data_IF_285173011352
#
_entry.id   IF_285173011352
#
_cell.length_a   1.000
_cell.length_b   1.000
_cell.length_c   1.000
_cell.angle_alpha   90.00
_cell.angle_beta   90.00
_cell.angle_gamma   90.00
#
_symmetry.space_group_name_H-M   'P 1'
#
loop_
_entity.id
_entity.type
_entity.pdbx_description
1 polymer ?
#
# COMPACT_ATOMS: atom_id res chain seq x y z
N UNK A 1 -30.21 12.29 5.90
CA UNK A 1 -30.32 11.00 5.27
C UNK A 1 -29.76 10.31 5.49
N UNK A 2 -29.57 8.97 6.00
CA UNK A 2 -28.74 8.32 6.61
C UNK A 2 -27.40 7.06 5.66
N UNK A 3 -26.47 8.03 5.62
CA UNK A 3 -24.97 7.25 5.03
C UNK A 3 -24.81 5.96 5.29
N UNK A 4 -25.78 5.06 4.20
CA UNK A 4 -25.06 3.61 4.60
C UNK A 4 -23.37 3.78 3.77
N UNK A 5 -22.95 3.82 4.87
CA UNK A 5 -20.83 3.11 4.80
C UNK A 5 -21.08 2.09 4.31
N UNK A 6 -20.65 2.13 2.81
CA UNK A 6 -20.22 0.89 1.91
C UNK A 6 -19.34 0.43 2.59
N UNK A 7 -19.18 -1.30 3.03
CA UNK A 7 -18.52 -1.65 3.97
C UNK A 7 -17.66 -2.61 2.97
N UNK A 8 -16.14 -2.24 2.52
CA UNK A 8 -15.03 -2.47 1.91
C UNK A 8 -15.54 -4.07 2.61
N UNK A 9 -15.63 -5.50 1.28
CA UNK A 9 -15.41 -6.52 1.52
C UNK A 9 -14.10 -6.91 2.16
N UNK A 10 -13.83 -6.71 2.88
CA UNK A 10 -12.34 -7.83 3.43
C UNK A 10 -12.43 -9.27 3.20
N UNK A 11 -11.84 -9.45 1.67
CA UNK A 11 -12.02 -10.77 1.83
C UNK A 11 -10.57 -11.15 2.66
N UNK A 12 -10.62 -11.51 3.52
CA UNK A 12 -9.56 -12.32 4.16
C UNK A 12 -9.09 -13.77 3.57
N UNK A 13 -7.79 -13.53 2.97
CA UNK A 13 -7.19 -14.51 2.40
C UNK A 13 -6.68 -15.49 3.23
N UNK A 14 -6.50 -17.04 3.84
CA UNK A 14 -5.49 -16.41 4.90
C UNK A 14 -3.95 -17.15 4.36
N UNK A 15 -3.00 -15.75 4.89
CA UNK A 15 -2.03 -15.68 3.71
C UNK A 15 -1.26 -17.30 4.83
N UNK A 16 -1.00 -17.62 3.97
CA UNK A 16 0.64 -19.40 4.19
C UNK A 16 1.50 -18.51 4.12
N UNK A 17 2.29 -18.20 5.52
CA UNK A 17 3.68 -18.12 5.61
C UNK A 17 4.53 -18.90 5.47
N UNK A 18 5.84 -18.37 4.54
CA UNK A 18 6.81 -19.14 4.39
C UNK A 18 7.68 -19.01 3.33
N UNK A 19 8.43 -18.23 3.06
CA UNK A 19 10.30 -18.29 3.06
C UNK A 19 11.27 -17.33 3.38
N UNK A 20 12.06 -17.32 4.31
CA UNK A 20 13.02 -16.43 4.28
C UNK A 20 14.37 -17.25 3.89
N UNK A 21 15.04 -16.72 2.74
CA UNK A 21 15.95 -17.33 2.20
C UNK A 21 16.95 -15.60 2.06
N UNK A 22 18.00 -15.60 2.43
CA UNK A 22 19.28 -14.81 3.12
C UNK A 22 19.99 -14.48 1.03
N UNK A 23 20.18 -13.39 0.74
CA UNK A 23 21.51 -13.58 0.07
C UNK A 23 22.30 -12.37 0.06
N UNK A 24 23.28 -12.48 0.54
CA UNK A 24 24.39 -10.42 0.54
C UNK A 24 24.99 -10.91 -0.65
N UNK A 25 24.62 -9.60 -1.45
CA UNK A 25 25.60 -8.79 -2.54
C UNK A 25 25.51 -7.39 -2.48
N UNK A 26 26.77 -6.89 -2.29
CA UNK A 26 26.74 -5.81 -2.17
C UNK A 26 27.39 -5.27 -4.25
N UNK A 27 26.43 -4.38 -4.40
CA UNK A 27 26.88 -3.23 -5.95
C UNK A 27 26.76 -2.02 -5.32
N UNK A 28 27.95 -1.29 -5.35
CA UNK A 28 28.00 -0.05 -5.68
C UNK A 28 27.02 1.07 -6.35
N UNK A 29 26.89 2.27 -5.76
CA UNK A 29 25.98 2.98 -6.16
C UNK A 29 26.51 3.71 -7.93
N UNK A 30 26.29 3.12 -8.47
CA UNK A 30 26.51 4.23 -10.09
C UNK A 30 25.16 4.93 -10.48
N UNK A 31 25.22 5.90 -10.97
CA UNK A 31 23.86 6.63 -11.18
C UNK A 31 23.22 5.53 -11.89
N UNK A 32 22.01 5.30 -11.90
CA UNK A 32 21.19 4.58 -12.38
C UNK A 32 19.92 5.51 -12.96
N UNK A 33 20.72 5.35 -14.62
CA UNK A 33 19.49 6.21 -15.34
C UNK A 33 18.75 4.75 -15.51
N UNK A 34 17.66 4.42 -15.05
CA UNK A 34 17.21 3.88 -15.01
C UNK A 34 15.83 3.69 -16.45
N UNK A 35 16.46 3.83 -17.70
CA UNK A 35 15.85 3.23 -18.75
C UNK A 35 14.91 2.23 -17.94
N UNK A 36 13.19 2.63 -17.62
CA UNK A 36 12.34 1.33 -17.00
C UNK A 36 11.76 1.13 -18.67
N UNK A 37 12.59 -0.45 -18.86
CA UNK A 37 11.63 -1.34 -20.14
C UNK A 37 10.35 -0.73 -19.98
N UNK A 38 9.45 -0.32 -21.01
CA UNK A 38 8.36 -0.18 -21.22
C UNK A 38 7.88 -1.55 -20.69
N UNK A 39 7.07 -1.97 -19.51
CA UNK A 39 7.02 -3.61 -19.22
C UNK A 39 5.65 -3.84 -20.61
N UNK A 40 6.00 -5.00 -20.92
CA UNK A 40 5.48 -5.70 -21.70
C UNK A 40 4.52 -6.27 -21.26
N UNK A 41 3.92 -5.53 -20.03
CA UNK A 41 2.45 -6.05 -19.22
C UNK A 41 0.79 -5.11 -20.42
N UNK A 42 -0.06 -6.86 -20.83
CA UNK A 42 -0.90 -5.95 -21.34
C UNK A 42 -2.49 -6.39 -20.58
N UNK A 43 -3.56 -5.38 -20.64
CA UNK A 43 -4.72 -6.04 -19.64
C UNK A 43 -5.31 -7.18 -20.43
N UNK A 44 -5.13 -7.35 -21.38
CA UNK A 44 -5.16 -8.71 -22.07
C UNK A 44 -4.10 -10.15 -21.14
N UNK A 45 -3.33 -10.23 -20.59
CA UNK A 45 -2.66 -10.76 -19.48
C UNK A 45 -3.26 -10.97 -18.23
N UNK A 46 -3.89 -9.97 -17.68
CA UNK A 46 -4.57 -9.69 -16.35
C UNK A 46 -5.96 -10.12 -16.65
N UNK A 47 -6.65 -10.93 -15.80
CA UNK A 47 -8.32 -11.24 -15.15
C UNK A 47 -8.59 -9.94 -14.23
N UNK A 48 -7.88 -9.66 -13.41
CA UNK A 48 -8.15 -8.45 -12.54
C UNK A 48 -7.49 -7.49 -12.10
N UNK A 49 -7.10 -6.30 -11.65
CA UNK A 49 -6.71 -5.37 -11.25
C UNK A 49 -7.11 -4.21 -10.13
N UNK A 50 -6.88 -4.00 -9.10
CA UNK A 50 -6.96 -3.11 -8.53
C UNK A 50 -6.03 -1.92 -7.65
N UNK A 51 -6.30 -1.18 -7.50
CA UNK A 51 -5.31 -0.10 -7.05
C UNK A 51 -6.71 1.16 -6.15
N UNK A 52 -6.08 1.54 -5.07
CA UNK A 52 -6.57 2.11 -3.99
C UNK A 52 -5.24 3.15 -3.59
N UNK A 53 -5.19 4.50 -3.99
CA UNK A 53 -4.11 5.22 -3.18
C UNK A 53 -5.24 6.41 -2.08
N UNK A 54 -4.71 6.36 -1.28
CA UNK A 54 -4.55 7.10 -0.18
C UNK A 54 -4.23 7.95 -0.07
N UNK A 55 -4.12 9.85 -0.08
CA UNK A 55 -3.00 11.06 0.05
C UNK A 55 -3.24 11.15 1.37
N UNK A 56 -2.22 11.85 1.94
CA UNK A 56 -2.47 13.06 2.99
C UNK A 56 -3.13 13.97 3.47
N UNK A 57 -4.08 14.59 2.12
CA UNK A 57 -4.49 15.57 1.82
C UNK A 57 -5.83 14.87 1.70
N UNK A 58 -5.99 13.79 1.81
CA UNK A 58 -7.70 13.25 2.00
C UNK A 58 -7.87 13.09 0.57
N UNK A 59 -7.27 13.13 -0.51
CA UNK A 59 -7.53 12.80 -1.80
C UNK A 59 -7.05 11.38 -2.02
N UNK A 60 -7.88 10.95 -2.71
CA UNK A 60 -8.07 8.83 -3.35
C UNK A 60 -8.07 9.08 -4.74
N UNK A 61 -7.31 7.93 -5.03
CA UNK A 61 -7.82 7.28 -6.13
C UNK A 61 -8.24 5.36 -6.19
N UNK A 62 -8.93 5.59 -6.80
CA UNK A 62 -9.55 4.09 -7.25
C UNK A 62 -9.64 3.73 -8.55
N UNK A 63 -9.37 2.56 -8.96
CA UNK A 63 -9.04 2.23 -9.66
C UNK A 63 -9.51 0.38 -10.12
N UNK A 64 -10.38 -0.21 -10.61
CA UNK A 64 -11.17 -1.95 -10.91
C UNK A 64 -10.88 -2.07 -12.03
N UNK A 65 -10.62 -3.12 -12.18
CA UNK A 65 -10.64 -3.88 -13.49
C UNK A 65 -10.72 -5.76 -13.20
N UNK A 66 -11.68 -5.99 -14.00
CA UNK A 66 -12.26 -7.25 -13.89
C UNK A 66 -12.58 -7.66 -15.47
N UNK A 67 -11.61 -8.75 -15.83
CA UNK A 67 -11.86 -9.53 -17.13
C UNK A 67 -12.34 -11.01 -16.62
N UNK A 68 -13.92 -11.03 -16.18
CA UNK A 68 -14.26 -12.62 -16.68
C UNK A 68 -14.33 -13.31 -17.35
N UNK A 69 -14.37 -14.62 -17.56
CA UNK A 69 -14.04 -15.66 -18.82
C UNK A 69 -15.44 -15.55 -19.20
N UNK A 70 -16.37 -15.28 -18.96
CA UNK A 70 -17.50 -15.24 -19.34
C UNK A 70 -18.55 -14.33 -19.19
N UNK A 71 -18.72 -13.38 -18.48
CA UNK A 71 -19.15 -12.17 -18.10
C UNK A 71 -18.48 -10.79 -18.86
N UNK A 72 -19.27 -9.74 -18.83
CA UNK A 72 -18.78 -8.18 -19.25
C UNK A 72 -17.46 -7.60 -18.25
N UNK A 73 -16.91 -7.17 -18.95
CA UNK A 73 -15.57 -6.53 -18.54
C UNK A 73 -15.84 -5.39 -17.66
N UNK A 74 -15.82 -5.67 -15.77
CA UNK A 74 -15.77 -5.01 -15.46
C UNK A 74 -14.70 -3.29 -15.55
N UNK A 75 -14.94 -2.13 -15.58
CA UNK A 75 -13.78 -1.37 -15.17
C UNK A 75 -14.60 0.10 -14.63
N UNK A 76 -13.72 0.47 -13.94
CA UNK A 76 -14.15 2.13 -12.99
C UNK A 76 -12.82 2.66 -12.53
N UNK A 77 -12.85 4.04 -12.23
CA UNK A 77 -11.89 4.72 -12.33
C UNK A 77 -12.65 5.61 -11.11
N UNK A 78 -12.26 5.76 -9.94
CA UNK A 78 -12.87 6.82 -8.86
C UNK A 78 -11.51 7.89 -8.53
N UNK A 79 -11.81 9.09 -8.47
CA UNK A 79 -10.86 9.81 -8.01
C UNK A 79 -12.00 10.85 -7.15
N UNK A 80 -11.28 11.20 -5.62
CA UNK A 80 -11.94 11.65 -4.72
C UNK A 80 -10.73 12.94 -4.30
N UNK A 81 -11.16 14.49 -4.82
CA UNK A 81 -10.25 15.42 -4.64
C UNK A 81 -10.72 16.26 -2.52
N UNK A 82 -9.37 16.32 -2.50
CA UNK A 82 -9.72 17.45 -1.46
C UNK A 82 -10.83 18.09 -0.75
N UNK A 83 -10.77 18.72 -1.63
CA UNK A 83 -12.70 19.73 -2.07
C UNK A 83 -13.79 18.59 -1.86
N UNK A 84 -13.56 17.62 -1.65
CA UNK A 84 -14.77 16.93 -1.85
C UNK A 84 -15.51 16.65 -2.87
N UNK A 85 -14.90 16.74 -4.11
CA UNK A 85 -15.66 16.75 -5.44
C UNK A 85 -14.79 15.03 -5.87
N UNK A 86 -15.81 14.07 -6.21
CA UNK A 86 -15.64 12.80 -6.75
C UNK A 86 -15.59 12.48 -7.94
N UNK A 87 -15.11 12.38 -8.58
CA UNK A 87 -14.76 12.20 -10.11
C UNK A 87 -14.76 10.70 -10.58
N UNK A 88 -16.18 10.47 -11.24
CA UNK A 88 -16.00 8.38 -11.55
C UNK A 88 -16.12 8.61 -13.17
N UNK A 89 -15.50 7.54 -13.28
CA UNK A 89 -15.36 6.97 -15.10
C UNK A 89 -15.40 5.47 -15.20
N UNK A 90 -16.61 4.76 -16.03
CA UNK A 90 -17.08 3.72 -16.09
C UNK A 90 -16.54 3.48 -17.61
N UNK A 91 -16.70 2.30 -18.08
CA UNK A 91 -16.38 1.93 -19.20
C UNK A 91 -15.33 1.93 -19.86
N UNK A 92 -15.23 2.61 -21.37
CA UNK A 92 -13.89 2.86 -22.07
C UNK A 92 -13.07 3.94 -21.51
N UNK A 93 -13.52 5.06 -21.34
CA UNK A 93 -12.84 5.95 -20.51
C UNK A 93 -11.95 5.79 -19.55
N UNK A 94 -12.66 4.68 -18.31
CA UNK A 94 -12.10 4.19 -17.55
C UNK A 94 -10.80 2.94 -17.74
N UNK A 95 -11.08 2.13 -18.87
CA UNK A 95 -10.45 0.67 -19.33
C UNK A 95 -9.10 1.80 -19.66
N UNK A 96 -9.51 2.98 -20.56
CA UNK A 96 -7.70 3.50 -21.33
C UNK A 96 -6.80 4.04 -20.53
N UNK A 97 -7.61 4.43 -19.12
CA UNK A 97 -6.58 4.84 -17.97
C UNK A 97 -6.16 3.58 -17.40
N UNK A 98 -6.89 2.31 -17.04
CA UNK A 98 -5.95 1.42 -16.19
C UNK A 98 -5.11 0.67 -17.37
N UNK A 99 -5.57 0.76 -18.59
CA UNK A 99 -4.45 0.05 -19.73
C UNK A 99 -3.49 0.67 -19.35
N UNK A 100 -3.54 2.25 -19.69
CA UNK A 100 -2.14 3.12 -19.66
C UNK A 100 -1.46 2.98 -18.45
N UNK A 101 -2.07 2.75 -17.48
CA UNK A 101 -1.27 2.70 -16.30
C UNK A 101 -0.51 0.77 -16.35
N UNK A 102 -1.17 0.01 -16.37
CA UNK A 102 -0.57 -1.69 -16.77
C UNK A 102 0.07 -1.35 -17.86
N UNK A 103 0.28 -0.59 -18.97
CA UNK A 103 1.08 -0.70 -19.84
C UNK A 103 2.52 0.13 -19.58
N UNK A 104 2.81 0.72 -18.69
CA UNK A 104 3.41 1.67 -18.29
C UNK A 104 4.29 1.30 -16.85
N UNK A 105 3.74 0.13 -16.25
CA UNK A 105 3.95 -0.30 -15.06
C UNK A 105 5.52 -1.21 -15.47
N UNK A 106 6.21 -1.65 -14.69
CA UNK A 106 7.24 -2.81 -14.83
C UNK A 106 6.89 -3.90 -14.81
N UNK A 107 7.52 -5.06 -14.94
CA UNK A 107 6.84 -6.70 -15.59
C UNK A 107 6.16 -6.77 -13.93
N UNK A 108 4.70 -6.92 -14.35
CA UNK A 108 3.31 -7.56 -13.31
C UNK A 108 4.21 -8.85 -12.29
N UNK A 109 4.59 -9.78 -12.80
CA UNK A 109 5.17 -10.94 -11.90
C UNK A 109 6.53 -10.62 -11.77
N UNK A 110 7.36 -9.85 -12.53
CA UNK A 110 9.04 -10.08 -11.81
C UNK A 110 9.42 -9.25 -11.24
N UNK A 111 8.48 -8.05 -11.04
CA UNK A 111 9.00 -6.75 -10.85
C UNK A 111 8.95 -6.74 -9.11
N UNK A 112 9.86 -5.88 -8.42
CA UNK A 112 9.98 -6.05 -6.90
C UNK A 112 8.69 -4.87 -7.01
N UNK A 113 7.70 -5.12 -5.18
CA UNK A 113 6.40 -4.70 -5.18
C UNK A 113 6.98 -2.78 -4.83
N UNK A 114 7.98 -2.88 -4.20
CA UNK A 114 8.38 -1.81 -4.39
C UNK A 114 8.69 -0.69 -5.31
N UNK A 115 9.17 -0.92 -7.06
CA UNK A 115 8.89 -0.77 -8.41
C UNK A 115 7.94 -0.45 -8.86
N UNK A 116 7.70 -1.45 -8.55
CA UNK A 116 5.49 -1.21 -8.54
C UNK A 116 4.94 -0.05 -8.23
N UNK A 117 5.15 0.20 -7.04
CA UNK A 117 4.59 1.21 -6.03
C UNK A 117 5.41 2.69 -6.91
N UNK A 118 6.36 2.25 -6.71
CA UNK A 118 6.78 4.18 -7.46
C UNK A 118 6.24 4.36 -9.03
N UNK A 119 6.53 3.27 -9.53
CA UNK A 119 5.98 3.17 -11.38
C UNK A 119 4.36 3.96 -11.14
N UNK A 120 3.53 3.26 -10.10
CA UNK A 120 2.25 3.76 -9.85
C UNK A 120 2.66 5.21 -9.74
N UNK A 121 3.30 5.49 -8.52
CA UNK A 121 3.24 6.81 -8.04
C UNK A 121 3.37 7.73 -9.05
N UNK A 122 4.72 7.48 -10.06
CA UNK A 122 5.06 8.34 -10.83
C UNK A 122 4.71 8.83 -11.93
N UNK A 123 3.27 7.50 -12.17
CA UNK A 123 2.51 7.77 -13.49
C UNK A 123 1.60 8.59 -12.90
N UNK A 124 0.64 8.35 -11.91
CA UNK A 124 -0.30 9.22 -11.19
C UNK A 124 0.35 10.76 -10.74
N UNK A 125 1.33 11.28 -10.78
CA UNK A 125 2.22 12.05 -10.84
C UNK A 125 2.18 12.24 -9.46
N UNK A 126 1.89 11.66 -8.32
CA UNK A 126 2.48 11.47 -6.52
C UNK A 126 3.55 11.52 -6.58
N UNK A 127 4.14 12.40 -5.55
CA UNK A 127 5.45 12.06 -4.76
C UNK A 127 4.95 11.72 -3.41
N UNK A 128 6.00 10.56 -3.47
CA UNK A 128 6.25 9.99 -2.17
C UNK A 128 5.85 9.65 -0.82
N UNK A 129 6.17 10.93 -0.59
CA UNK A 129 6.15 11.84 0.86
C UNK A 129 4.28 11.81 0.72
N UNK A 130 3.55 12.25 0.10
CA UNK A 130 2.12 12.48 0.16
C UNK A 130 1.17 11.27 0.17
N UNK A 131 2.00 9.98 -0.01
CA UNK A 131 0.86 9.05 0.31
C UNK A 131 1.08 8.56 1.94
N UNK A 132 -0.11 7.79 1.83
CA UNK A 132 -0.80 7.34 3.21
C UNK A 132 -0.55 6.00 3.08
N UNK A 133 -1.63 5.49 2.00
CA UNK A 133 -1.51 3.86 1.28
C UNK A 133 -1.66 4.04 0.76
N UNK A 134 -1.01 2.85 -0.04
CA UNK A 134 -1.46 2.37 -1.35
C UNK A 134 -1.91 0.67 -1.10
N UNK A 135 -2.92 0.58 -2.07
CA UNK A 135 -3.38 -1.17 -1.80
C UNK A 135 -3.07 -1.35 -3.54
N UNK A 136 -2.38 -2.18 -3.97
CA UNK A 136 -1.87 -2.99 -5.36
C UNK A 136 -2.40 -4.48 -5.35
N UNK A 137 -3.59 -4.62 -6.34
CA UNK A 137 -3.84 -5.75 -6.23
C UNK A 137 -4.32 -6.36 -7.83
N UNK A 138 -3.20 -7.34 -8.29
CA UNK A 138 -3.55 -8.06 -9.27
C UNK A 138 -3.64 -9.29 -9.47
N UNK A 139 -4.37 -9.99 -10.63
CA UNK A 139 -4.53 -11.28 -11.01
C UNK A 139 -3.88 -11.93 -11.98
N UNK A 140 -2.96 -12.50 -13.08
CA UNK A 140 -2.20 -12.64 -13.89
C UNK A 140 -3.44 -14.01 -14.44
N UNK A 141 -3.51 -13.51 -15.58
CA UNK A 141 -4.79 -15.39 -16.36
C UNK A 141 -3.96 -16.48 -16.23
N UNK A 142 -2.31 -16.52 -15.90
CA UNK A 142 -1.30 -18.17 -15.61
C UNK A 142 -1.55 -18.15 -13.93
N UNK A 143 -2.97 -17.38 -13.60
CA UNK A 143 -3.28 -17.97 -12.29
C UNK A 143 -2.28 -17.37 -11.55
N UNK A 144 -1.43 -16.02 -11.37
CA UNK A 144 -0.42 -15.52 -10.61
C UNK A 144 -1.13 -14.30 -9.82
N UNK A 145 -1.18 -14.49 -8.27
CA UNK A 145 -1.43 -13.33 -7.78
C UNK A 145 -0.36 -12.40 -6.77
N UNK A 146 -0.66 -11.02 -6.69
CA UNK A 146 -0.02 -10.52 -6.00
C UNK A 146 -0.48 -9.31 -5.88
N UNK A 147 -0.52 -9.05 -4.09
CA UNK A 147 -1.28 -8.15 -3.51
C UNK A 147 0.30 -7.45 -2.63
N UNK A 148 -0.29 -6.23 -2.80
CA UNK A 148 1.41 -4.85 -2.39
C UNK A 148 0.03 -3.84 -1.02
N UNK A 149 0.39 -4.14 -0.01
CA UNK A 149 -0.24 -3.22 1.00
C UNK A 149 0.70 -2.45 1.33
N UNK A 150 1.10 -1.25 1.02
CA UNK A 150 1.87 -0.32 2.69
C UNK A 150 0.88 0.93 3.31
N UNK A 151 1.02 1.09 3.99
CA UNK A 151 0.74 2.25 4.96
C UNK A 151 1.39 2.81 5.65
N UNK A 152 1.70 4.14 5.81
CA UNK A 152 3.03 4.54 6.59
C UNK A 152 2.11 4.44 7.75
N UNK A 153 2.23 4.08 8.92
CA UNK A 153 2.24 4.37 10.41
C UNK A 153 2.88 5.48 10.69
N UNK A 154 1.93 6.64 11.18
CA UNK A 154 2.52 7.78 12.40
C UNK A 154 2.87 6.98 13.11
N UNK A 155 4.17 7.24 13.73
CA UNK A 155 5.06 6.81 15.15
C UNK A 155 4.78 7.36 16.26
N UNK A 156 2.97 6.37 16.76
CA UNK A 156 2.44 6.50 17.86
C UNK A 156 3.64 7.21 18.59
N UNK A 157 3.55 8.44 19.29
CA UNK A 157 4.62 8.95 20.26
C UNK A 157 4.49 8.35 20.99
N UNK A 158 5.44 6.74 22.21
CA UNK A 158 5.78 6.36 23.31
C UNK A 158 4.87 7.82 24.18
N UNK A 159 3.98 7.07 24.82
CA UNK A 159 3.47 8.24 25.82
C UNK A 159 4.68 8.10 26.75
N UNK A 160 5.10 9.20 27.14
CA UNK A 160 6.33 9.41 28.28
C UNK A 160 6.19 9.32 29.30
N UNK A 161 7.17 7.95 29.81
CA UNK A 161 7.04 7.79 31.30
C UNK A 161 6.92 8.89 31.91
N UNK A 162 5.37 8.81 32.52
CA UNK A 162 4.95 9.90 33.67
C UNK A 162 6.13 9.59 34.79
N UNK A 163 6.95 10.58 35.10
CA UNK A 163 7.51 10.75 35.97
C UNK A 163 6.69 11.30 37.41
N UNK A 164 5.57 10.85 37.93
CA UNK A 164 4.91 10.81 39.06
C UNK A 164 5.01 9.82 39.94
N UNK A 165 5.89 8.52 40.56
CA UNK A 165 6.02 8.38 41.58
C UNK A 165 7.43 8.68 42.66
N UNK A 166 7.29 10.13 43.25
CA UNK A 166 7.73 10.71 44.00
C UNK A 166 6.84 10.35 45.38
N UNK A 167 7.40 10.23 46.27
CA UNK A 167 6.97 9.98 47.43
C UNK A 167 6.26 8.87 48.02
N UNK A 168 6.64 8.13 48.87
CA UNK A 168 6.04 7.55 50.13
C UNK A 168 7.56 6.74 50.38
N UNK A 169 8.36 7.46 51.24
CA UNK A 169 8.97 7.15 52.40
C UNK A 169 9.60 5.81 52.44
N UNK A 170 11.13 5.45 52.15
CA UNK A 170 11.56 4.89 53.29
C UNK A 170 12.85 4.87 53.26
N UNK A 171 13.64 6.41 54.11
CA UNK A 171 15.11 6.36 54.22
C UNK A 171 15.23 5.17 55.40
N UNK A 172 16.77 4.85 55.79
CA UNK A 172 17.05 3.86 56.67
C UNK A 172 17.09 3.52 57.77
N UNK A 173 16.69 2.55 58.70
CA UNK A 173 17.13 2.31 59.77
C UNK A 173 18.62 1.79 59.52
N UNK A 174 19.45 2.05 60.25
CA UNK A 174 20.90 1.72 60.25
C UNK A 174 21.20 0.38 61.73
N UNK A 175 22.23 -0.47 61.42
CA UNK A 175 22.76 -1.03 62.19
C UNK A 175 23.16 -0.81 63.54
N UNK A 176 23.34 -1.68 64.37
CA UNK A 176 23.99 -1.75 65.78
C UNK A 176 23.59 -1.50 67.30
N UNK A 177 24.04 -1.54 68.45
CA UNK A 177 24.01 -3.27 68.67
C UNK A 177 24.17 -3.67 70.14
N UNK A 178 23.58 -4.85 70.79
CA UNK A 178 24.21 -4.92 72.63
C UNK A 178 22.92 -5.01 73.33
N UNK A 179 22.88 -5.58 73.83
CA UNK A 179 22.52 -6.81 75.60
C UNK A 179 22.31 -5.82 76.46
N UNK A 180 22.00 -5.91 77.70
CA UNK A 180 21.66 -7.14 78.66
C UNK A 180 20.93 -8.12 78.89
#
# INVERSE_FOLDING_TARGET
MEFKRFIPILIIIPVLAGLVVYGQNRLSPGPLQTQIPGGANSLEQISRFQLALELTDAAQIEMDYEKPTDDETFVSVRRANPDGKVERVEGDPALQQVQSLVQNMPSLGDSEPLALIQAVLKQEGISADKLRNIDLRFQLKDGMEKVINLQHQEEQPEPKPTAEQQTSQRAPAAQQPALP
#
